data_IF_616534344118
#
_entry.id   IF_616534344118
#
_cell.length_a   1.000
_cell.length_b   1.000
_cell.length_c   1.000
_cell.angle_alpha   90.00
_cell.angle_beta   90.00
_cell.angle_gamma   90.00
#
_symmetry.space_group_name_H-M   'P 1'
#
loop_
_entity.id
_entity.type
_entity.pdbx_description
1 polymer ?
#
# COMPACT_ATOMS: atom_id res chain seq x y z
N UNK A 1 -6.64 -11.44 -27.44
CA UNK A 1 -7.21 -9.97 -27.01
C UNK A 1 -6.88 -9.01 -26.09
N UNK A 2 -6.02 -8.98 -25.88
CA UNK A 2 -4.82 -7.75 -24.85
C UNK A 2 -4.31 -6.64 -25.67
N UNK A 3 -3.98 -6.96 -26.77
CA UNK A 3 -3.56 -5.89 -28.23
C UNK A 3 -4.02 -4.39 -28.12
N UNK A 4 -5.32 -4.47 -27.46
CA UNK A 4 -6.60 -2.62 -27.62
C UNK A 4 -6.20 -2.23 -26.37
N UNK A 5 -5.25 -2.50 -25.06
CA UNK A 5 -5.63 -1.67 -24.31
C UNK A 5 -3.95 -0.96 -23.79
N UNK A 6 -4.56 0.30 -24.60
CA UNK A 6 -4.10 1.52 -25.19
C UNK A 6 -2.90 1.98 -24.08
N UNK A 7 -1.73 1.55 -23.30
CA UNK A 7 -0.81 1.98 -22.67
C UNK A 7 -0.04 1.85 -21.33
N UNK A 8 0.94 1.79 -20.82
CA UNK A 8 1.33 0.90 -19.47
C UNK A 8 0.78 1.36 -18.26
N UNK A 9 -0.17 2.41 -18.47
CA UNK A 9 -1.40 2.29 -16.82
C UNK A 9 -2.11 1.30 -16.70
N UNK A 10 -2.97 1.12 -17.73
CA UNK A 10 -3.83 -0.27 -17.12
C UNK A 10 -2.84 -1.61 -17.66
N UNK A 11 -1.90 -1.51 -17.70
CA UNK A 11 -1.07 -2.84 -17.47
C UNK A 11 -1.30 -3.44 -15.94
N UNK A 12 -0.64 -2.51 -14.88
CA UNK A 12 -0.77 -2.99 -13.45
C UNK A 12 -2.17 -3.43 -12.73
N UNK A 13 -3.28 -2.66 -13.40
CA UNK A 13 -4.90 -3.37 -13.41
C UNK A 13 -5.36 -4.22 -14.29
N UNK A 14 -4.78 -4.35 -15.11
CA UNK A 14 -5.23 -6.09 -16.07
C UNK A 14 -4.23 -6.81 -15.23
N UNK A 15 -2.65 -6.40 -14.98
CA UNK A 15 -2.09 -7.65 -14.08
C UNK A 15 -3.24 -8.64 -12.74
N UNK A 16 -3.32 -7.37 -11.62
CA UNK A 16 -4.25 -7.72 -10.85
C UNK A 16 -5.15 -8.37 -10.86
N UNK A 17 -6.31 -7.56 -11.74
CA UNK A 17 -7.69 -8.37 -12.30
C UNK A 17 -7.51 -9.73 -12.59
N UNK A 18 -6.38 -10.11 -13.51
CA UNK A 18 -6.51 -11.64 -13.92
C UNK A 18 -5.76 -12.63 -13.05
N UNK A 19 -5.37 -12.16 -11.63
CA UNK A 19 -4.84 -12.53 -10.83
C UNK A 19 -5.56 -12.53 -9.08
N UNK A 20 -6.68 -12.27 -9.58
CA UNK A 20 -7.73 -12.27 -8.35
C UNK A 20 -8.23 -11.16 -7.64
N UNK A 21 -7.88 -10.13 -7.46
CA UNK A 21 -7.86 -9.10 -7.33
C UNK A 21 -9.76 -8.73 -7.36
N UNK A 22 -10.09 -8.45 -6.37
CA UNK A 22 -11.82 -8.30 -6.16
C UNK A 22 -12.01 -6.65 -6.07
N UNK A 23 -10.86 -6.34 -5.84
CA UNK A 23 -10.90 -4.40 -6.04
C UNK A 23 -9.49 -3.85 -6.66
N UNK A 24 -9.70 -2.90 -7.40
CA UNK A 24 -8.44 -1.57 -7.53
C UNK A 24 -8.57 -0.79 -7.15
N UNK A 25 -7.66 0.29 -6.18
CA UNK A 25 -7.12 1.41 -5.78
C UNK A 25 -6.41 2.21 -6.66
N UNK A 26 -6.61 3.36 -7.05
CA UNK A 26 -5.96 3.91 -8.13
C UNK A 26 -6.10 5.17 -7.82
N UNK A 27 -5.75 6.48 -7.99
CA UNK A 27 -5.67 7.98 -8.17
C UNK A 27 -5.53 8.67 -9.81
N UNK A 28 -6.52 9.85 -9.84
CA UNK A 28 -5.87 11.08 -10.62
C UNK A 28 -4.98 11.96 -10.52
N UNK A 29 -4.36 12.58 -10.89
CA UNK A 29 -3.41 13.42 -11.22
C UNK A 29 -3.49 14.36 -9.84
N UNK A 30 -4.63 14.89 -9.03
CA UNK A 30 -5.01 15.41 -8.48
C UNK A 30 -5.33 14.72 -7.19
N UNK A 31 -4.93 15.37 -6.04
CA UNK A 31 -6.03 14.92 -4.76
C UNK A 31 -5.37 13.10 -3.74
N UNK A 32 -4.29 13.00 -4.68
CA UNK A 32 -3.81 11.60 -4.02
C UNK A 32 -2.41 11.46 -3.05
N UNK A 33 -2.05 10.56 -2.25
CA UNK A 33 -0.96 10.44 -1.53
C UNK A 33 0.06 9.93 -2.71
N UNK A 34 -0.14 9.77 -3.75
CA UNK A 34 1.14 9.28 -4.91
C UNK A 34 0.98 9.78 -5.86
N UNK A 35 0.93 11.16 -6.03
CA UNK A 35 0.93 12.43 -6.95
C UNK A 35 2.16 12.02 -8.08
N UNK A 36 3.13 11.50 -7.37
CA UNK A 36 4.40 11.01 -8.34
C UNK A 36 4.19 9.79 -8.96
N UNK A 37 3.18 9.17 -9.11
CA UNK A 37 2.97 7.68 -9.64
C UNK A 37 2.45 8.46 -11.00
N UNK A 38 2.18 7.04 -12.29
CA UNK A 38 1.38 7.30 -13.44
C UNK A 38 0.04 7.45 -13.25
N UNK A 39 -0.38 8.51 -12.50
CA UNK A 39 -1.78 8.55 -12.34
C UNK A 39 -2.76 8.94 -13.40
N UNK A 40 -4.08 8.32 -13.21
CA UNK A 40 -4.91 8.74 -14.58
C UNK A 40 -5.27 10.17 -14.42
N UNK A 41 -5.90 10.34 -16.02
CA UNK A 41 -6.88 11.61 -16.01
C UNK A 41 -8.07 11.88 -15.54
N UNK A 42 -8.67 12.02 -14.93
CA UNK A 42 -10.01 12.47 -14.69
C UNK A 42 -10.81 11.70 -16.19
N UNK A 43 -10.64 12.80 -16.83
CA UNK A 43 -11.50 11.80 -18.07
C UNK A 43 -11.36 10.68 -18.58
N UNK A 44 -10.39 9.67 -18.15
CA UNK A 44 -10.11 8.22 -18.23
C UNK A 44 -11.60 7.59 -17.44
N UNK A 45 -11.72 8.34 -16.21
CA UNK A 45 -12.57 7.01 -15.05
C UNK A 45 -13.37 6.48 -15.63
N UNK A 46 -14.25 7.05 -16.65
CA UNK A 46 -15.43 5.99 -17.73
C UNK A 46 -14.82 5.14 -18.31
N UNK A 47 -13.47 4.85 -18.90
CA UNK A 47 -13.00 4.11 -19.04
C UNK A 47 -12.59 3.05 -18.32
N UNK A 48 -12.30 3.37 -17.29
CA UNK A 48 -11.25 2.87 -16.16
C UNK A 48 -12.11 1.89 -15.20
N UNK A 49 -13.39 2.52 -15.40
CA UNK A 49 -14.15 1.52 -14.70
C UNK A 49 -15.25 0.67 -15.24
N UNK A 50 -15.61 1.16 -16.42
CA UNK A 50 -16.11 -0.21 -17.38
C UNK A 50 -15.07 -1.18 -17.44
N UNK A 51 -14.18 -1.06 -17.59
CA UNK A 51 -13.00 -1.90 -17.52
C UNK A 51 -12.70 -2.97 -16.71
N UNK A 52 -12.91 -2.18 -15.22
CA UNK A 52 -12.58 -3.31 -13.92
C UNK A 52 -14.59 -3.85 -13.71
N UNK A 53 -15.68 -3.08 -13.63
CA UNK A 53 -16.60 -3.80 -14.24
C UNK A 53 -17.09 -5.33 -15.04
N UNK A 54 -16.05 -4.64 -15.92
CA UNK A 54 -16.63 -5.88 -17.16
C UNK A 54 -15.80 -7.29 -16.47
N UNK A 55 -15.33 -7.06 -15.42
CA UNK A 55 -14.53 -7.75 -15.03
C UNK A 55 -14.95 -8.42 -13.48
N UNK A 56 -16.17 -7.99 -13.15
CA UNK A 56 -16.38 -7.80 -11.88
C UNK A 56 -15.63 -7.20 -10.77
N UNK A 57 -14.75 -6.60 -10.81
CA UNK A 57 -13.73 -5.82 -10.06
C UNK A 57 -14.11 -4.43 -9.62
N UNK A 58 -13.93 -3.99 -8.34
CA UNK A 58 -14.00 -2.55 -7.98
C UNK A 58 -13.17 -1.75 -8.10
N UNK A 59 -13.47 -0.52 -8.16
CA UNK A 59 -12.78 0.69 -8.40
C UNK A 59 -13.19 1.65 -7.66
N UNK A 60 -11.89 1.52 -6.54
CA UNK A 60 -11.83 2.82 -5.49
C UNK A 60 -11.05 3.98 -5.71
N UNK A 61 -11.78 5.12 -5.66
CA UNK A 61 -10.60 6.30 -5.69
C UNK A 61 -9.95 6.56 -5.39
N UNK A 62 -8.57 6.53 -4.81
CA UNK A 62 -7.69 7.57 -3.89
C UNK A 62 -7.91 8.86 -3.61
N UNK A 63 -8.43 9.68 -3.00
CA UNK A 63 -8.90 11.12 -2.33
C UNK A 63 -8.54 11.31 -0.70
N UNK A 64 -7.32 10.89 -1.14
CA UNK A 64 -6.47 11.36 0.22
C UNK A 64 -5.26 11.98 0.79
N UNK A 65 -5.46 12.82 0.69
CA UNK A 65 -4.50 13.88 0.79
C UNK A 65 -5.46 15.44 1.99
N UNK A 66 -4.96 16.23 2.57
CA UNK A 66 -5.36 17.69 3.07
C UNK A 66 -6.09 18.59 2.14
N UNK A 67 -6.84 19.06 1.88
CA UNK A 67 -7.96 19.75 1.12
C UNK A 67 -7.71 20.93 1.13
N UNK A 68 -6.97 22.34 0.67
CA UNK A 68 -7.48 23.72 1.15
C UNK A 68 -8.42 24.22 0.33
N UNK A 69 -8.69 25.37 0.94
CA UNK A 69 -9.89 26.21 0.70
C UNK A 69 -10.13 26.63 -0.98
N UNK A 70 -8.86 27.18 -1.83
CA UNK A 70 -8.72 27.28 -3.22
C UNK A 70 -8.71 26.29 -3.82
N UNK A 71 -8.88 24.81 -3.32
CA UNK A 71 -9.02 23.76 -4.04
C UNK A 71 -10.30 22.81 -3.92
N UNK A 72 -11.55 23.77 -3.58
CA UNK A 72 -12.85 22.99 -3.23
C UNK A 72 -13.66 23.07 -4.35
N UNK A 73 -13.23 23.85 -5.24
CA UNK A 73 -14.42 23.65 -6.76
C UNK A 73 -13.64 22.49 -7.19
N UNK A 74 -12.09 22.23 -7.77
CA UNK A 74 -11.69 21.42 -8.21
C UNK A 74 -12.03 20.26 -7.38
N UNK A 75 -11.90 19.87 -6.39
CA UNK A 75 -12.17 18.54 -5.05
C UNK A 75 -14.30 18.33 -5.70
N UNK A 76 -14.88 19.65 -5.69
CA UNK A 76 -16.02 19.14 -6.39
C UNK A 76 -16.19 18.54 -7.87
N UNK A 77 -15.76 19.15 -8.55
CA UNK A 77 -15.73 18.53 -10.37
C UNK A 77 -15.04 17.05 -10.30
N UNK A 78 -14.60 16.73 -9.73
CA UNK A 78 -13.73 15.45 -9.11
C UNK A 78 -14.60 14.49 -8.56
N UNK A 79 -15.36 14.96 -7.23
CA UNK A 79 -16.48 14.27 -6.86
C UNK A 79 -17.49 13.78 -7.96
N UNK A 80 -18.07 14.73 -8.73
CA UNK A 80 -19.04 14.78 -9.86
C UNK A 80 -18.76 13.64 -10.86
N UNK A 81 -17.32 13.64 -11.48
CA UNK A 81 -16.64 12.74 -12.23
C UNK A 81 -16.69 11.60 -11.95
N UNK A 82 -16.35 11.74 -10.45
CA UNK A 82 -16.34 9.81 -9.85
C UNK A 82 -17.93 9.31 -9.78
N UNK A 83 -19.03 9.80 -9.08
CA UNK A 83 -20.23 9.95 -9.50
C UNK A 83 -20.80 9.36 -10.37
N UNK A 84 -20.43 9.86 -11.78
CA UNK A 84 -20.92 9.90 -12.92
C UNK A 84 -20.14 8.58 -13.99
N UNK A 85 -18.78 8.60 -13.46
CA UNK A 85 -18.45 7.21 -13.83
C UNK A 85 -18.29 6.21 -13.16
N UNK A 86 -19.40 6.04 -12.36
CA UNK A 86 -19.59 4.98 -11.61
C UNK A 86 -18.42 4.21 -10.38
N UNK A 87 -17.67 5.26 -9.91
CA UNK A 87 -16.67 4.77 -9.22
C UNK A 87 -17.39 4.27 -7.47
N UNK A 88 -16.86 3.21 -7.29
CA UNK A 88 -17.42 2.17 -6.47
C UNK A 88 -17.27 2.45 -5.26
N UNK A 89 -16.44 3.31 -4.72
CA UNK A 89 -16.02 3.99 -3.44
C UNK A 89 -14.63 5.03 -3.74
N UNK A 90 -14.69 6.34 -3.18
CA UNK A 90 -13.70 7.28 -2.52
C UNK A 90 -12.91 6.55 -1.55
N UNK A 91 -11.69 6.80 -1.18
CA UNK A 91 -10.74 6.76 0.08
C UNK A 91 -10.51 7.80 0.54
N UNK A 92 -10.61 8.62 1.53
CA UNK A 92 -10.87 9.80 1.98
C UNK A 92 -9.55 9.87 3.50
N UNK A 93 -9.23 11.43 3.35
CA UNK A 93 -8.02 11.61 4.73
C UNK A 93 -9.26 12.78 5.55
N UNK A 94 -9.46 13.78 4.46
CA UNK A 94 -9.89 15.09 4.88
C UNK A 94 -11.85 14.87 5.17
N UNK A 95 -11.90 15.24 6.92
CA UNK A 95 -13.11 15.73 6.69
C UNK A 95 -14.04 16.60 6.36
N UNK A 96 -13.59 17.74 5.58
CA UNK A 96 -14.10 18.71 5.06
C UNK A 96 -14.49 17.83 3.77
N UNK A 97 -13.89 16.83 3.07
CA UNK A 97 -14.09 16.76 2.29
C UNK A 97 -15.24 15.36 2.12
N UNK A 98 -15.25 15.13 3.36
CA UNK A 98 -16.20 14.34 3.56
C UNK A 98 -17.56 14.51 3.76
N UNK A 99 -17.44 15.57 4.48
CA UNK A 99 -18.49 16.54 4.61
C UNK A 99 -19.42 17.00 3.07
N UNK A 100 -18.18 17.22 2.22
CA UNK A 100 -18.79 17.73 1.07
C UNK A 100 -19.46 16.58 0.08
N UNK A 101 -18.76 15.36 0.06
CA UNK A 101 -19.11 14.68 -0.17
C UNK A 101 -21.13 13.93 0.11
N UNK A 102 -21.01 13.85 1.39
CA UNK A 102 -22.28 13.92 1.91
C UNK A 102 -23.09 14.42 1.54
N UNK A 103 -22.70 15.83 1.16
CA UNK A 103 -23.71 17.31 0.84
C UNK A 103 -24.15 17.10 -0.68
N UNK A 104 -23.24 16.32 -1.42
CA UNK A 104 -23.43 16.15 -2.46
C UNK A 104 -24.34 14.76 -3.48
N UNK A 105 -23.55 14.15 -2.60
CA UNK A 105 -24.35 12.17 -2.76
C UNK A 105 -24.06 11.73 -1.04
N UNK A 106 -25.56 12.08 -0.58
CA UNK A 106 -25.52 11.39 0.43
C UNK A 106 -25.00 9.41 0.57
N UNK A 107 -25.21 8.93 0.01
CA UNK A 107 -25.27 7.28 -0.22
C UNK A 107 -24.01 7.23 -1.24
N UNK A 108 -23.20 8.14 -1.44
CA UNK A 108 -21.61 7.93 -2.33
C UNK A 108 -20.98 6.94 -1.49
N UNK A 109 -20.19 5.80 -1.74
CA UNK A 109 -19.74 4.60 -0.49
C UNK A 109 -18.23 5.84 -0.03
N UNK A 110 -18.05 5.94 1.33
CA UNK A 110 -16.29 6.86 1.34
C UNK A 110 -15.97 5.92 2.59
N UNK A 111 -14.67 5.65 2.26
CA UNK A 111 -13.61 4.35 2.71
C UNK A 111 -12.50 5.27 3.54
N UNK A 112 -12.14 5.60 4.90
CA UNK A 112 -11.56 6.08 5.75
C UNK A 112 -9.74 5.66 5.10
N UNK A 113 -9.12 6.99 5.39
CA UNK A 113 -7.35 6.49 4.33
C UNK A 113 -7.00 5.92 5.62
N UNK A 114 -5.99 5.69 5.43
CA UNK A 114 -4.94 5.03 6.36
C UNK A 114 -4.49 6.53 6.90
N UNK A 115 -4.28 7.35 6.38
CA UNK A 115 -3.96 8.36 6.62
C UNK A 115 -4.70 9.39 7.68
N UNK A 116 -5.62 8.94 7.82
CA UNK A 116 -6.39 9.54 9.01
C UNK A 116 -6.03 8.63 10.46
N UNK A 117 -5.59 8.29 10.82
CA UNK A 117 -4.39 7.47 11.64
C UNK A 117 -5.54 6.69 11.97
N UNK A 118 -6.31 5.75 11.89
CA UNK A 118 -7.57 4.84 12.69
C UNK A 118 -6.04 3.81 12.97
N UNK A 119 -6.47 3.56 14.49
CA UNK A 119 -5.60 2.55 15.38
C UNK A 119 -6.33 1.86 16.48
N UNK A 120 -7.97 2.65 17.00
CA UNK A 120 -8.33 1.96 17.96
C UNK A 120 -9.77 1.92 17.59
N UNK A 121 -10.48 1.17 18.48
CA UNK A 121 -12.40 1.21 17.95
C UNK A 121 -12.74 2.55 17.78
N UNK A 122 -12.57 3.09 19.06
CA UNK A 122 -12.98 4.60 19.87
C UNK A 122 -12.42 5.56 17.92
N UNK A 123 -11.46 5.44 17.85
CA UNK A 123 -11.63 5.91 16.05
C UNK A 123 -12.09 5.78 14.64
N UNK A 124 -12.77 4.31 15.08
CA UNK A 124 -13.21 3.88 14.13
C UNK A 124 -14.68 4.06 14.12
N UNK A 125 -15.29 4.29 15.49
CA UNK A 125 -16.62 4.29 15.81
C UNK A 125 -16.86 6.12 15.45
N UNK A 126 -15.73 6.87 15.55
CA UNK A 126 -15.86 8.52 15.17
C UNK A 126 -16.17 8.69 14.09
N UNK A 127 -16.09 7.44 12.85
CA UNK A 127 -16.04 7.98 11.90
C UNK A 127 -17.69 7.51 11.04
N UNK A 128 -17.74 6.65 12.10
CA UNK A 128 -19.69 6.28 11.53
C UNK A 128 -20.66 7.32 11.72
N UNK A 129 -20.46 8.31 12.40
CA UNK A 129 -21.74 9.75 11.79
C UNK A 129 -20.99 10.42 10.61
N UNK A 130 -19.89 10.46 9.93
CA UNK A 130 -19.59 10.56 9.07
C UNK A 130 -20.02 9.50 7.78
N UNK A 131 -20.65 8.80 7.57
CA UNK A 131 -21.12 7.56 7.20
C UNK A 131 -19.92 7.10 6.35
N UNK A 132 -18.88 6.68 7.11
CA UNK A 132 -18.12 5.87 6.22
C UNK A 132 -18.32 4.17 6.44
N UNK A 133 -18.26 3.62 5.40
CA UNK A 133 -18.49 2.09 5.40
C UNK A 133 -17.18 1.19 5.08
N UNK A 134 -15.79 1.95 5.38
CA UNK A 134 -14.84 0.82 5.78
C UNK A 134 -13.86 1.85 6.35
N UNK A 135 -12.66 1.35 6.65
CA UNK A 135 -11.80 1.99 7.48
C UNK A 135 -10.48 1.15 6.73
N UNK A 136 -9.42 1.64 6.09
CA UNK A 136 -8.13 1.60 6.65
C UNK A 136 -7.50 1.64 7.31
N UNK A 137 -7.21 0.82 8.32
CA UNK A 137 -6.52 0.58 9.80
C UNK A 137 -4.62 1.18 9.03
N UNK A 138 -4.49 2.11 10.47
CA UNK A 138 -3.09 2.63 10.25
C UNK A 138 -2.04 1.35 10.42
N UNK A 139 -0.81 1.12 9.50
CA UNK A 139 -0.47 0.69 9.50
C UNK A 139 0.95 -0.17 10.90
N UNK A 140 0.86 0.58 11.94
CA UNK A 140 1.21 0.99 13.39
C UNK A 140 0.20 -0.32 14.32
N UNK A 141 -0.57 -0.66 13.77
CA UNK A 141 -1.62 -1.64 14.44
C UNK A 141 -1.08 -2.94 14.92
N UNK A 142 -0.97 -3.71 15.66
CA UNK A 142 -0.52 -5.15 15.75
C UNK A 142 -1.90 -6.01 15.72
N UNK A 143 -1.59 -7.59 15.64
CA UNK A 143 -2.86 -8.41 15.29
C UNK A 143 -3.67 -8.32 16.79
N UNK A 144 -3.21 -8.06 18.01
CA UNK A 144 -3.87 -8.12 19.31
C UNK A 144 -4.80 -6.53 19.08
N UNK A 145 -4.52 -5.65 18.62
CA UNK A 145 -5.23 -4.59 18.34
C UNK A 145 -6.33 -4.43 17.30
N UNK A 146 -5.76 -5.28 16.09
CA UNK A 146 -6.75 -5.26 15.37
C UNK A 146 -8.38 -6.12 15.46
N UNK A 147 -8.04 -7.00 15.78
CA UNK A 147 -8.70 -8.30 16.52
C UNK A 147 -9.77 -7.14 17.53
N UNK A 148 -9.09 -6.33 18.57
CA UNK A 148 -9.83 -5.67 19.24
C UNK A 148 -10.93 -4.50 18.57
N UNK A 149 -10.23 -4.21 17.65
CA UNK A 149 -11.24 -2.87 16.92
C UNK A 149 -12.18 -3.69 16.17
N UNK A 150 -12.05 -5.21 14.88
CA UNK A 150 -12.97 -6.42 14.69
C UNK A 150 -13.98 -6.79 15.79
N UNK A 151 -13.52 -7.31 16.77
CA UNK A 151 -15.05 -7.12 17.67
C UNK A 151 -16.13 -5.84 18.52
N UNK A 152 -15.28 -5.32 18.41
CA UNK A 152 -16.00 -3.63 19.23
C UNK A 152 -16.50 -3.06 18.20
N UNK A 153 -15.98 -2.31 17.09
CA UNK A 153 -16.15 -1.51 15.96
C UNK A 153 -17.02 -1.77 15.31
N UNK A 154 -17.36 -2.95 14.55
CA UNK A 154 -18.38 -3.41 13.87
C UNK A 154 -18.50 -2.90 12.39
N UNK A 155 -17.47 -2.06 11.76
CA UNK A 155 -17.23 -1.84 10.77
C UNK A 155 -15.95 -2.77 10.00
N UNK A 156 -16.46 -2.74 8.30
CA UNK A 156 -15.44 -3.01 7.74
C UNK A 156 -14.06 -2.47 7.53
N UNK A 157 -13.48 -3.47 7.55
CA UNK A 157 -11.99 -2.99 7.97
C UNK A 157 -11.10 -3.62 6.73
N UNK A 158 -10.29 -2.53 6.23
CA UNK A 158 -8.64 -3.10 5.75
C UNK A 158 -7.60 -2.80 5.91
N UNK A 159 -6.58 -4.18 6.02
CA UNK A 159 -5.42 -3.95 6.24
C UNK A 159 -4.11 -3.75 5.29
N UNK A 160 -3.07 -3.26 5.10
CA UNK A 160 -2.02 -3.76 4.08
C UNK A 160 -0.98 -4.65 4.57
N UNK A 161 -1.23 -5.67 3.58
CA UNK A 161 -0.32 -6.87 3.99
C UNK A 161 0.65 -6.97 3.32
N UNK A 162 0.78 -6.38 1.90
CA UNK A 162 2.31 -6.35 1.14
C UNK A 162 2.00 -5.11 0.61
N UNK A 163 4.09 -4.82 0.75
CA UNK A 163 4.73 -3.61 -0.05
C UNK A 163 5.61 -2.76 0.81
N UNK A 164 5.59 -1.39 0.25
CA UNK A 164 6.76 -0.35 1.33
C UNK A 164 5.65 -0.39 2.67
N UNK A 165 6.71 -0.46 3.71
CA UNK A 165 6.57 0.46 5.10
C UNK A 165 6.46 1.97 5.00
N UNK A 166 6.03 2.48 5.89
CA UNK A 166 6.33 3.72 6.46
C UNK A 166 6.80 3.86 7.89
N UNK A 167 8.17 4.65 7.87
CA UNK A 167 8.69 4.38 9.30
C UNK A 167 7.88 5.08 10.28
N UNK A 168 7.16 6.54 10.18
CA UNK A 168 5.95 7.14 10.93
C UNK A 168 4.52 6.87 10.65
N UNK A 169 4.34 7.00 11.33
CA UNK A 169 2.85 6.80 11.95
C UNK A 169 2.25 7.04 10.62
N UNK A 170 0.75 6.35 10.40
CA UNK A 170 0.07 7.11 8.99
C UNK A 170 -0.22 8.11 9.15
N UNK A 171 -0.36 8.70 8.09
CA UNK A 171 -0.97 10.45 8.54
C UNK A 171 0.12 11.23 9.18
N UNK A 172 0.95 10.94 9.62
CA UNK A 172 1.79 11.93 10.96
C UNK A 172 3.16 12.15 10.12
N UNK A 173 3.66 11.67 9.08
CA UNK A 173 5.31 12.32 8.67
C UNK A 173 5.32 13.66 8.17
N UNK A 174 6.28 14.42 8.88
CA UNK A 174 6.24 15.90 8.57
C UNK A 174 7.84 15.74 8.13
N UNK A 175 8.49 14.91 7.61
CA UNK A 175 9.96 14.84 7.50
C UNK A 175 10.35 15.83 6.25
N UNK A 176 9.42 14.91 5.32
CA UNK A 176 9.71 15.51 3.81
C UNK A 176 8.98 17.17 3.83
N UNK A 177 8.31 17.56 4.30
CA UNK A 177 7.81 19.28 4.64
C UNK A 177 8.69 19.61 4.93
N UNK A 178 9.57 19.52 6.36
CA UNK A 178 10.46 20.28 6.90
C UNK A 178 12.00 20.47 5.95
N UNK A 179 12.37 19.52 5.36
CA UNK A 179 13.44 19.42 4.51
C UNK A 179 13.37 19.56 3.34
N UNK A 180 12.15 19.55 2.11
CA UNK A 180 12.33 20.27 1.12
C UNK A 180 10.73 20.92 0.40
N UNK A 181 9.71 21.10 1.78
CA UNK A 181 8.69 21.98 1.23
C UNK A 181 7.54 21.14 0.80
N UNK A 182 7.88 19.83 1.00
CA UNK A 182 6.95 18.43 0.61
C UNK A 182 6.07 17.84 1.20
N UNK A 183 4.97 18.24 1.42
CA UNK A 183 4.01 17.62 2.43
C UNK A 183 3.70 16.22 1.67
N UNK A 184 4.21 15.09 2.86
CA UNK A 184 3.76 13.60 2.96
C UNK A 184 2.25 13.50 2.62
N UNK A 185 1.65 14.79 3.37
CA UNK A 185 -0.07 14.45 3.60
C UNK A 185 -0.93 15.44 2.21
N UNK A 186 -0.19 16.00 1.40
CA UNK A 186 -0.52 16.33 0.30
C UNK A 186 0.19 15.59 -1.09
N UNK A 187 0.47 14.44 -0.77
CA UNK A 187 1.09 13.08 -1.71
C UNK A 187 2.51 13.41 -2.58
N UNK A 188 3.34 14.13 -1.46
CA UNK A 188 4.42 15.19 -2.85
C UNK A 188 5.70 14.51 -1.43
N UNK A 189 5.55 13.19 -0.53
CA UNK A 189 6.69 12.38 0.29
C UNK A 189 7.83 12.23 -0.56
N UNK A 190 9.03 12.90 -0.20
CA UNK A 190 10.36 12.75 -0.77
C UNK A 190 10.89 11.25 -0.23
N UNK A 191 10.25 10.73 0.57
CA UNK A 191 10.99 9.69 0.77
C UNK A 191 12.37 9.80 1.25
N UNK A 192 12.27 10.81 2.62
CA UNK A 192 13.69 11.31 3.33
C UNK A 192 13.94 10.18 4.38
N UNK A 193 13.28 9.20 4.74
CA UNK A 193 13.47 7.74 5.83
C UNK A 193 14.58 6.63 5.16
N UNK A 194 14.32 7.00 3.53
CA UNK A 194 15.30 6.46 2.47
C UNK A 194 16.91 7.00 1.95
N UNK A 195 17.13 7.88 2.65
CA UNK A 195 17.91 8.65 2.58
C UNK A 195 19.38 8.26 3.78
N UNK A 196 20.86 7.94 3.23
CA UNK A 196 21.82 8.07 4.42
C UNK A 196 21.74 8.72 5.15
N UNK A 197 21.95 8.44 6.64
CA UNK A 197 22.26 9.07 7.63
C UNK A 197 23.03 9.01 8.61
N UNK A 198 24.04 9.82 9.38
CA UNK A 198 24.63 9.97 10.06
C UNK A 198 24.11 9.75 11.80
N UNK A 199 24.70 8.82 12.00
CA UNK A 199 24.41 8.67 13.85
C UNK A 199 25.28 9.46 14.55
N UNK A 200 24.60 10.38 15.52
CA UNK A 200 25.67 11.39 15.97
C UNK A 200 24.92 11.06 17.49
N UNK A 201 26.14 11.05 18.69
CA UNK A 201 25.84 10.78 19.84
C UNK A 201 27.05 11.48 20.77
N UNK A 202 26.14 12.49 21.67
CA UNK A 202 26.69 13.19 22.76
C UNK A 202 27.32 13.92 21.50
N UNK A 203 27.42 14.86 19.99
CA UNK A 203 28.01 15.73 18.98
C UNK A 203 29.10 15.05 18.28
N UNK A 204 29.14 13.15 18.63
CA UNK A 204 30.07 13.07 17.81
C UNK A 204 29.52 12.04 16.77
N UNK A 205 30.17 11.73 15.60
CA UNK A 205 29.41 10.75 14.65
C UNK A 205 30.07 9.36 15.26
N UNK A 206 29.12 8.52 15.08
CA UNK A 206 29.57 7.11 15.29
C UNK A 206 30.01 5.99 13.85
N UNK A 207 30.59 5.38 13.86
CA UNK A 207 30.93 4.91 12.87
C UNK A 207 29.99 3.88 12.83
N UNK A 208 29.18 3.66 11.85
CA UNK A 208 28.39 2.61 11.33
C UNK A 208 28.94 1.43 10.59
N UNK A 209 30.07 1.38 9.74
CA UNK A 209 30.23 0.55 8.95
C UNK A 209 29.49 0.65 7.70
N UNK A 210 29.02 -0.86 7.24
CA UNK A 210 28.23 -0.21 5.90
C UNK A 210 26.94 -0.02 5.77
N UNK A 211 26.36 0.59 7.13
CA UNK A 211 24.88 0.36 7.35
C UNK A 211 24.87 2.17 7.60
N UNK A 212 24.02 2.70 6.03
CA UNK A 212 24.25 4.16 5.97
C UNK A 212 22.86 4.82 6.10
N UNK A 213 21.52 3.45 5.62
CA UNK A 213 20.07 4.16 5.86
C UNK A 213 19.18 3.69 6.87
N UNK A 214 19.20 4.40 8.13
CA UNK A 214 18.91 4.16 9.29
C UNK A 214 17.74 3.79 9.50
N UNK A 215 17.07 4.74 8.65
CA UNK A 215 15.78 4.69 8.70
C UNK A 215 14.68 3.91 7.52
N UNK A 216 15.33 3.60 7.28
CA UNK A 216 14.74 2.56 5.65
C UNK A 216 14.45 1.41 5.59
N UNK A 217 12.77 1.05 6.35
CA UNK A 217 12.02 0.36 6.68
C UNK A 217 11.88 -1.09 6.15
N UNK A 218 12.15 -2.23 5.76
CA UNK A 218 12.18 -3.68 4.98
C UNK A 218 10.25 -3.17 4.38
N UNK A 219 10.41 -4.12 3.57
CA UNK A 219 8.97 -4.55 2.80
C UNK A 219 7.74 -5.43 3.55
N UNK A 220 6.61 -4.84 3.87
CA UNK A 220 5.60 -5.87 5.05
C UNK A 220 5.60 -6.76 4.19
N UNK A 221 5.50 -7.90 4.30
CA UNK A 221 4.92 -9.44 4.07
C UNK A 221 4.39 -10.35 4.89
N UNK A 222 3.21 -10.40 4.61
CA UNK A 222 1.94 -10.42 6.01
C UNK A 222 1.46 -12.13 5.41
N UNK A 223 2.09 -12.50 4.04
CA UNK A 223 1.16 -13.64 3.88
C UNK A 223 1.30 -15.04 4.67
N UNK A 224 1.95 -15.32 5.63
CA UNK A 224 1.88 -16.04 7.18
C UNK A 224 1.20 -15.85 7.58
N UNK A 225 0.70 -14.77 7.64
CA UNK A 225 -0.59 -14.14 8.96
C UNK A 225 -1.98 -14.06 8.32
N UNK A 226 -2.20 -14.42 7.09
CA UNK A 226 -3.79 -14.41 6.64
C UNK A 226 -4.14 -15.17 7.37
N UNK A 227 -4.29 -16.13 7.67
CA UNK A 227 -5.29 -16.46 8.68
C UNK A 227 -5.73 -15.80 10.20
N UNK A 228 -4.70 -15.07 11.03
CA UNK A 228 -4.79 -14.51 11.65
C UNK A 228 -5.74 -13.39 11.51
N UNK A 229 -5.01 -12.47 10.52
CA UNK A 229 -5.89 -11.25 9.95
C UNK A 229 -7.03 -12.07 9.40
N UNK A 230 -7.47 -12.96 9.01
CA UNK A 230 -8.83 -13.25 8.63
C UNK A 230 -9.93 -13.36 9.85
N UNK A 231 -9.24 -14.33 10.75
CA UNK A 231 -9.94 -14.35 12.42
C UNK A 231 -9.79 -13.42 13.26
N UNK A 232 -9.16 -12.20 12.83
CA UNK A 232 -9.47 -11.05 13.66
C UNK A 232 -10.58 -10.19 12.76
N UNK A 233 -10.96 -10.94 12.02
CA UNK A 233 -12.52 -9.85 11.02
C UNK A 233 -11.84 -8.89 10.07
N UNK A 234 -10.31 -9.26 9.65
CA UNK A 234 -10.23 -8.17 8.47
C UNK A 234 -11.00 -8.39 7.50
N UNK A 235 -11.77 -7.99 6.43
CA UNK A 235 -12.63 -8.00 5.33
C UNK A 235 -11.96 -7.55 3.88
N UNK A 236 -10.84 -7.09 4.34
CA UNK A 236 -9.65 -6.77 2.91
C UNK A 236 -8.74 -6.16 3.19
N UNK A 237 -7.72 -6.88 2.19
CA UNK A 237 -6.58 -7.01 2.02
C UNK A 237 -5.96 -6.27 1.40
N UNK A 238 -5.28 -5.50 1.41
CA UNK A 238 -4.39 -4.16 0.50
C UNK A 238 -3.36 -4.51 -0.13
N UNK A 239 -2.79 -4.41 -1.12
CA UNK A 239 -1.25 -4.45 -1.51
C UNK A 239 -0.78 -3.36 -1.94
N UNK A 240 0.20 -2.96 -1.75
CA UNK A 240 0.68 -1.52 -2.31
C UNK A 240 1.49 -2.03 -3.42
N UNK A 241 0.90 -1.52 -5.07
CA UNK A 241 1.94 -2.07 -5.81
C UNK A 241 1.60 -0.32 -7.10
N UNK A 242 1.28 0.39 -6.57
CA UNK A 242 1.20 1.73 -7.55
C UNK A 242 2.35 2.07 -8.25
N UNK A 243 3.58 1.77 -7.33
CA UNK A 243 4.93 2.14 -8.07
C UNK A 243 5.58 1.44 -8.58
N UNK A 244 5.40 -0.16 -8.80
CA UNK A 244 5.70 -1.27 -9.20
C UNK A 244 5.42 -1.82 -10.47
N UNK A 245 6.02 -2.76 -11.11
CA UNK A 245 5.58 -3.33 -12.54
C UNK A 245 4.73 -4.28 -12.11
N UNK A 246 3.81 -4.43 -13.46
CA UNK A 246 2.79 -5.56 -13.65
C UNK A 246 3.30 -6.75 -13.31
N UNK A 247 4.32 -7.44 -13.42
CA UNK A 247 4.78 -8.77 -12.75
C UNK A 247 4.81 -8.71 -11.48
N UNK A 248 5.20 -7.57 -10.88
CA UNK A 248 5.18 -7.15 -9.14
C UNK A 248 3.68 -7.82 -9.02
N UNK A 249 2.86 -7.21 -9.63
CA UNK A 249 1.56 -6.87 -8.79
C UNK A 249 0.48 -8.63 -9.29
N UNK A 250 0.81 -8.68 -10.71
CA UNK A 250 0.35 -10.44 -10.79
C UNK A 250 1.07 -11.57 -9.75
N UNK A 251 2.20 -11.06 -9.49
CA UNK A 251 2.81 -11.97 -8.30
C UNK A 251 2.27 -12.12 -7.06
N UNK A 252 2.25 -10.89 -6.65
CA UNK A 252 1.90 -11.06 -4.94
C UNK A 252 0.41 -11.11 -5.30
N UNK A 253 -0.25 -10.64 -6.22
CA UNK A 253 -2.10 -10.98 -6.09
C UNK A 253 -1.83 -12.00 -6.10
N UNK A 254 -1.83 -13.06 -7.26
CA UNK A 254 -1.77 -14.24 -7.06
C UNK A 254 -1.41 -15.61 -6.11
N UNK A 255 -0.27 -14.41 -5.72
CA UNK A 255 0.34 -15.59 -4.36
C UNK A 255 -0.60 -15.24 -2.99
N UNK A 256 -1.28 -13.93 -2.85
CA UNK A 256 -2.34 -13.57 -1.67
C UNK A 256 -3.63 -14.26 -1.90
N UNK A 257 -4.19 -14.08 -3.03
CA UNK A 257 -5.41 -15.05 -3.93
C UNK A 257 -5.39 -16.30 -3.19
N UNK A 258 -4.40 -17.10 -3.43
CA UNK A 258 -3.96 -18.73 -3.07
C UNK A 258 -4.00 -18.54 -1.68
N UNK A 259 -3.57 -17.81 -0.59
CA UNK A 259 -3.35 -18.09 0.59
C UNK A 259 -4.70 -17.79 0.88
N UNK A 260 -5.81 -16.93 0.78
CA UNK A 260 -7.26 -16.75 1.18
C UNK A 260 -7.81 -17.95 0.88
N UNK A 261 -7.65 -18.53 -0.46
CA UNK A 261 -8.49 -19.80 -0.87
C UNK A 261 -8.08 -21.03 -0.04
N UNK A 262 -7.14 -21.24 0.01
CA UNK A 262 -6.67 -22.20 1.27
C UNK A 262 -6.84 -22.29 2.69
N UNK A 263 -7.48 -21.07 3.21
CA UNK A 263 -7.77 -20.43 4.29
C UNK A 263 -9.32 -21.11 4.35
N UNK A 264 -10.05 -20.67 3.04
CA UNK A 264 -11.61 -21.17 3.43
C UNK A 264 -11.63 -22.39 3.12
N UNK A 265 -10.63 -23.05 1.91
CA UNK A 265 -11.02 -24.67 1.79
C UNK A 265 -10.28 -25.20 2.86
N UNK A 266 -9.67 -25.05 3.69
CA UNK A 266 -9.13 -25.53 4.77
C UNK A 266 -7.99 -26.29 5.02
N UNK A 267 -7.24 -25.52 3.76
CA UNK A 267 -5.88 -26.02 3.39
C UNK A 267 -4.91 -26.05 4.31
N UNK A 268 -2.94 -26.28 3.70
CA UNK A 268 -2.02 -25.20 4.76
C UNK A 268 -2.14 -24.08 3.85
N UNK A 269 -2.00 -22.94 5.05
CA UNK A 269 -2.12 -21.59 4.31
C UNK A 269 -0.67 -21.15 4.29
N UNK A 270 0.14 -22.02 5.30
CA UNK A 270 1.59 -21.35 5.29
C UNK A 270 2.43 -21.51 3.59
N UNK A 271 2.98 -20.28 3.24
CA UNK A 271 3.70 -20.01 1.68
C UNK A 271 4.59 -21.51 1.74
N UNK A 272 4.80 -22.12 0.46
CA UNK A 272 6.18 -22.50 0.31
C UNK A 272 7.55 -21.66 0.21
N UNK A 273 8.38 -22.33 0.71
CA UNK A 273 9.86 -21.56 0.40
C UNK A 273 10.13 -21.32 -1.19
N UNK A 274 8.95 -21.77 -2.39
CA UNK A 274 9.33 -21.29 -3.68
C UNK A 274 8.47 -20.11 -3.73
N UNK A 275 6.95 -19.87 -2.99
CA UNK A 275 6.36 -18.63 -3.37
C UNK A 275 7.05 -17.92 -2.50
N UNK A 276 7.48 -17.64 -1.10
CA UNK A 276 8.34 -16.56 -0.67
C UNK A 276 9.75 -16.20 -1.76
N UNK A 277 10.35 -17.35 -2.20
CA UNK A 277 11.22 -16.74 -2.99
C UNK A 277 10.81 -16.10 -4.46
N UNK A 278 9.67 -16.24 -4.90
CA UNK A 278 9.07 -15.80 -5.78
C UNK A 278 8.29 -14.32 -5.81
N UNK A 279 8.10 -14.18 -4.42
CA UNK A 279 8.08 -12.76 -3.85
C UNK A 279 9.09 -12.12 -4.00
N UNK A 280 10.23 -12.46 -2.77
CA UNK A 280 10.95 -11.78 -3.32
C UNK A 280 12.06 -11.30 -4.36
N UNK A 281 12.07 -12.30 -5.40
CA UNK A 281 12.73 -11.97 -6.96
C UNK A 281 11.66 -11.20 -7.60
N UNK A 282 10.60 -10.62 -7.33
CA UNK A 282 9.67 -9.56 -8.12
C UNK A 282 9.73 -8.43 -7.41
N UNK A 283 10.35 -7.94 -5.93
CA UNK A 283 10.31 -7.25 -4.99
C UNK A 283 11.31 -7.27 -3.65
N UNK A 284 11.83 -7.12 -3.37
CA UNK A 284 12.06 -7.19 -2.09
C UNK A 284 13.46 -5.95 -1.01
N UNK A 285 13.15 -5.17 -0.36
CA UNK A 285 14.39 -4.55 0.69
C UNK A 285 14.26 -5.53 1.79
N UNK A 286 14.50 -7.01 2.00
CA UNK A 286 13.96 -7.90 2.70
C UNK A 286 12.86 -7.79 3.39
N UNK A 287 12.01 -9.29 4.14
CA UNK A 287 10.40 -9.09 4.23
C UNK A 287 10.47 -8.88 6.05
N UNK A 288 9.45 -7.79 6.40
CA UNK A 288 8.87 -7.84 7.82
C UNK A 288 7.52 -7.99 7.95
N UNK A 289 7.04 -8.43 9.13
CA UNK A 289 5.84 -8.50 9.49
C UNK A 289 5.16 -6.85 9.89
N UNK A 290 6.55 -6.25 9.88
CA UNK A 290 6.15 -4.94 9.94
C UNK A 290 5.70 -4.34 11.89
N UNK A 291 4.49 -3.98 11.91
CA UNK A 291 4.04 -3.64 13.55
C UNK A 291 3.23 -5.09 13.75
N UNK A 292 2.40 -5.91 12.92
CA UNK A 292 1.84 -6.88 13.00
C UNK A 292 2.08 -7.93 14.28
N UNK A 293 2.96 -7.91 14.54
CA UNK A 293 3.43 -9.13 15.45
C UNK A 293 4.22 -8.28 16.71
N UNK A 294 3.87 -7.23 16.53
CA UNK A 294 4.30 -6.09 17.92
C UNK A 294 5.50 -5.47 17.26
N UNK A 295 5.93 -4.17 18.11
CA UNK A 295 6.69 -3.34 17.98
C UNK A 295 8.39 -3.45 17.92
N UNK A 296 8.66 -4.12 17.23
CA UNK A 296 10.41 -4.26 16.78
C UNK A 296 11.31 -3.38 15.71
N UNK A 297 11.30 -2.30 16.52
CA UNK A 297 12.36 -1.35 15.71
C UNK A 297 13.56 -1.93 15.10
N UNK A 298 14.22 -2.95 15.63
CA UNK A 298 15.39 -3.43 15.34
C UNK A 298 15.42 -4.25 14.33
N UNK A 299 14.08 -5.05 14.26
CA UNK A 299 13.25 -5.73 13.20
C UNK A 299 13.22 -4.83 12.10
N UNK A 300 12.66 -3.98 11.82
CA UNK A 300 12.02 -3.17 11.16
C UNK A 300 12.89 -2.74 10.19
N UNK A 301 13.98 -2.37 10.10
CA UNK A 301 14.96 -1.63 9.78
C UNK A 301 15.92 -2.56 8.83
N UNK A 302 16.30 -2.59 7.93
CA UNK A 302 18.03 -2.74 7.09
C UNK A 302 18.41 -1.79 6.60
N UNK A 303 19.81 -1.31 7.46
CA UNK A 303 20.39 0.10 6.96
C UNK A 303 21.70 -0.38 5.78
N UNK A 304 21.16 -1.50 5.34
CA UNK A 304 22.37 -1.49 4.48
C UNK A 304 22.50 -1.36 3.09
N UNK A 305 20.60 -1.52 2.86
CA UNK A 305 20.36 -0.77 1.15
C UNK A 305 19.21 -0.45 0.98
N UNK A 306 18.78 0.83 0.43
CA UNK A 306 17.38 0.97 0.53
C UNK A 306 16.38 0.20 -0.67
N UNK A 307 16.97 0.08 -1.82
CA UNK A 307 16.42 -0.86 -2.66
C UNK A 307 16.06 -2.00 -3.25
N UNK A 308 15.79 -2.78 -3.97
CA UNK A 308 15.02 -4.35 -3.90
C UNK A 308 16.67 -4.73 -3.79
N UNK A 309 16.73 -5.75 -3.29
CA UNK A 309 17.69 -6.54 -2.99
C UNK A 309 17.91 -7.94 -3.94
N UNK A 310 16.62 -8.07 -4.58
CA UNK A 310 16.51 -9.55 -5.71
C UNK A 310 16.92 -11.05 -4.43
N UNK A 311 17.23 -11.60 -4.99
CA UNK A 311 17.68 -13.19 -4.64
C UNK A 311 18.61 -13.61 -4.59
N UNK A 312 19.52 -13.47 -3.54
CA UNK A 312 21.03 -14.31 -3.86
C UNK A 312 21.20 -14.84 -4.81
N UNK A 313 21.81 -15.14 -5.68
CA UNK A 313 22.17 -16.75 -7.24
C UNK A 313 23.35 -17.13 -6.52
N UNK A 314 24.62 -16.85 -6.39
CA UNK A 314 25.97 -17.04 -6.12
C UNK A 314 27.01 -15.60 -6.02
N UNK A 315 28.30 -16.64 -5.97
CA UNK A 315 29.50 -15.18 -6.39
C UNK A 315 30.04 -15.35 -7.62
N UNK A 316 30.21 -14.35 -8.24
CA UNK A 316 31.21 -14.48 -9.69
C UNK A 316 32.46 -14.78 -9.21
N UNK A 317 32.82 -16.08 -10.13
CA UNK A 317 34.18 -16.62 -10.15
C UNK A 317 34.99 -16.18 -11.23
N UNK A 318 34.09 -15.86 -12.34
CA UNK A 318 34.98 -15.92 -13.36
C UNK A 318 34.33 -14.68 -14.14
N UNK A 319 34.79 -13.61 -14.73
CA UNK A 319 34.86 -12.62 -15.11
C UNK A 319 35.03 -12.86 -16.88
N UNK A 320 34.01 -13.07 -18.01
CA UNK A 320 34.35 -13.37 -19.55
C UNK A 320 34.09 -12.28 -20.15
N UNK A 321 34.18 -12.76 -21.43
CA UNK A 321 34.35 -11.26 -22.59
C UNK A 321 32.31 -10.86 -22.66
N UNK A 322 31.39 -12.03 -22.17
CA UNK A 322 29.66 -11.68 -22.82
C UNK A 322 29.27 -12.27 -21.85
N UNK A 323 29.80 -12.66 -20.45
CA UNK A 323 28.98 -12.90 -19.84
C UNK A 323 29.57 -13.29 -17.95
N UNK A 324 29.58 -13.49 -17.20
CA UNK A 324 30.44 -14.09 -16.11
C UNK A 324 29.90 -15.66 -15.30
N UNK A 325 30.51 -16.28 -14.71
CA UNK A 325 30.14 -17.27 -13.95
C UNK A 325 30.33 -17.00 -12.79
N UNK A 326 28.84 -17.45 -12.47
CA UNK A 326 28.63 -17.83 -10.44
C UNK A 326 28.43 -19.38 -10.50
N UNK A 327 29.45 -19.03 -9.53
CA UNK A 327 29.46 -20.85 -7.79
C UNK A 327 27.71 -20.07 -6.87
N UNK A 328 27.30 -21.38 -8.18
CA UNK A 328 25.64 -21.06 -7.45
C UNK A 328 25.92 -21.74 -5.98
N UNK A 329 25.17 -21.43 -4.83
CA UNK A 329 25.19 -22.14 -3.56
C UNK A 329 23.50 -22.67 -4.28
N UNK A 330 23.13 -24.05 -4.76
CA UNK A 330 22.42 -24.79 -4.77
C UNK A 330 21.95 -25.20 -3.37
N UNK A 331 20.83 -24.71 -2.78
CA UNK A 331 20.82 -25.24 -1.69
C UNK A 331 18.93 -25.59 -2.04
#
# INVERSE_FOLDING_TARGET
MWSCLRGRRLGLHAAAVANGADAIFFGVEKFNARARANNFLMAELPEIMSFLHSYGVKGFLTFNILVFENELEDAKELIDACIDAGVDAVIVQDLGLVKMIREISPDFPIHGSTQMTITSPEAVEFTKPWGMERVVLGRENNLKQIQKIGEQAKLPMEVFVHGALCVSYSGQCLTSEMWGGRSANRGECAQACRLPYDLMVDGEQKPMGDVAYLLSPKDLAAIDLMPELIEAGVTSFKIEGRLKSPEYVANVVSKYRKAIDRYFEGDDTKPSKEEMRELQQSFSRGFTHGFLEGTNNKKLVDGTFPKSRGVYVGRVEKILRDGVVCKSKRR
#
